data_IF_142316281882
#
_entry.id   IF_142316281882
#
_cell.length_a   1.000
_cell.length_b   1.000
_cell.length_c   1.000
_cell.angle_alpha   90.00
_cell.angle_beta   90.00
_cell.angle_gamma   90.00
#
_symmetry.space_group_name_H-M   'P 1'
#
loop_
_entity.id
_entity.type
_entity.pdbx_description
1 polymer ?
#
# COMPACT_ATOMS: atom_id res chain seq x y z
N UNK A 1 -9.10 -18.16 43.54
CA UNK A 1 -9.92 -16.73 43.91
C UNK A 1 -10.92 -17.55 44.55
N UNK A 2 -11.46 -17.91 45.72
CA UNK A 2 -13.01 -17.70 46.05
C UNK A 2 -13.83 -17.27 46.28
N UNK A 3 -13.95 -16.00 45.85
CA UNK A 3 -14.91 -15.07 46.29
C UNK A 3 -15.83 -14.58 45.26
N UNK A 4 -17.56 -14.79 45.28
CA UNK A 4 -17.98 -14.22 43.83
C UNK A 4 -18.09 -12.56 44.00
N UNK A 5 -17.52 -11.96 42.79
CA UNK A 5 -17.68 -10.87 42.68
C UNK A 5 -18.95 -10.86 42.05
N UNK A 6 -19.45 -9.44 42.76
CA UNK A 6 -20.87 -9.03 42.92
C UNK A 6 -20.52 -7.77 42.15
N UNK A 7 -21.74 -7.10 40.79
CA UNK A 7 -21.43 -6.06 40.35
C UNK A 7 -23.25 -5.65 40.59
N UNK A 8 -23.19 -4.06 40.81
CA UNK A 8 -24.27 -3.96 41.12
C UNK A 8 -23.96 -2.53 40.04
N UNK A 9 -24.90 -2.16 39.20
CA UNK A 9 -25.06 -0.10 38.99
C UNK A 9 -23.21 -0.15 38.52
N UNK A 10 -22.51 -0.65 38.24
CA UNK A 10 -20.86 -0.29 38.24
C UNK A 10 -20.24 -0.10 39.46
N UNK A 11 -20.88 -0.72 40.66
CA UNK A 11 -19.96 -0.83 41.97
C UNK A 11 -20.21 -2.39 41.77
N UNK A 12 -17.95 -2.46 42.42
CA UNK A 12 -17.69 -3.79 41.80
C UNK A 12 -17.89 -4.32 43.51
N UNK A 13 -18.03 -5.34 44.01
CA UNK A 13 -17.84 -5.94 45.81
C UNK A 13 -17.26 -7.71 45.76
N UNK A 14 -16.11 -7.45 46.09
CA UNK A 14 -15.85 -8.93 46.40
C UNK A 14 -14.98 -8.94 47.75
N UNK A 15 -15.56 -10.24 48.42
CA UNK A 15 -15.69 -11.25 49.49
C UNK A 15 -14.39 -12.38 49.21
N UNK A 16 -13.66 -11.82 51.22
CA UNK A 16 -12.52 -12.69 50.92
C UNK A 16 -11.50 -12.75 49.81
N UNK A 17 -11.24 -10.82 49.98
CA UNK A 17 -10.02 -10.41 49.38
C UNK A 17 -8.47 -10.67 49.94
N UNK A 18 -7.55 -11.30 50.05
CA UNK A 18 -6.13 -11.22 50.57
C UNK A 18 -5.68 -10.04 50.21
N UNK A 19 -5.05 -9.29 51.02
CA UNK A 19 -4.15 -7.84 51.00
C UNK A 19 -3.48 -7.88 51.53
N UNK A 20 -1.96 -8.98 51.60
CA UNK A 20 -1.38 -8.55 52.67
C UNK A 20 -0.96 -7.46 53.26
N UNK A 21 -0.67 -6.98 52.57
CA UNK A 21 -0.52 -5.25 52.88
C UNK A 21 -0.92 -4.71 53.86
N UNK A 22 -2.20 -4.66 53.99
CA UNK A 22 -3.53 -3.77 54.39
C UNK A 22 -3.90 -4.77 55.39
N UNK A 23 -4.38 -5.86 55.69
CA UNK A 23 -5.11 -6.70 56.36
C UNK A 23 -4.14 -8.67 56.04
N UNK A 24 -4.40 -8.66 57.22
CA UNK A 24 -3.72 -9.77 57.62
C UNK A 24 -4.81 -11.34 57.39
N UNK A 25 -5.85 -10.65 57.64
CA UNK A 25 -6.84 -11.61 57.12
C UNK A 25 -7.63 -10.96 56.01
N UNK A 26 -8.28 -11.87 54.89
CA UNK A 26 -9.39 -11.86 53.86
C UNK A 26 -10.49 -10.18 54.46
N UNK A 27 -10.24 -9.72 53.79
CA UNK A 27 -11.29 -8.44 53.86
C UNK A 27 -12.46 -7.86 52.33
N UNK A 28 -13.31 -7.85 52.67
CA UNK A 28 -14.39 -7.43 51.73
C UNK A 28 -13.76 -6.11 50.91
N UNK A 29 -13.85 -6.07 49.79
CA UNK A 29 -13.48 -4.94 48.75
C UNK A 29 -14.88 -4.48 48.04
N UNK A 30 -15.00 -2.94 48.20
CA UNK A 30 -16.08 -2.71 47.18
C UNK A 30 -15.20 -1.10 46.37
N UNK A 31 -15.70 -1.62 45.26
CA UNK A 31 -14.76 -0.66 43.94
C UNK A 31 -15.76 -0.09 42.86
N UNK A 32 -15.45 1.32 42.75
CA UNK A 32 -16.25 1.82 41.60
C UNK A 32 -15.09 2.63 40.56
N UNK A 33 -15.77 2.57 39.67
CA UNK A 33 -14.50 3.25 38.23
C UNK A 33 -15.27 4.11 37.62
N UNK A 34 -14.97 6.02 38.13
CA UNK A 34 -15.78 7.15 37.77
C UNK A 34 -15.16 7.79 36.42
N UNK A 35 -15.48 8.47 35.22
CA UNK A 35 -14.65 9.11 34.62
C UNK A 35 -14.87 10.43 35.07
N UNK A 36 -13.47 11.22 35.14
CA UNK A 36 -12.67 12.17 35.72
C UNK A 36 -12.72 13.65 34.21
N UNK A 37 -12.64 14.24 34.35
CA UNK A 37 -12.58 15.44 33.30
C UNK A 37 -11.01 15.05 32.71
N UNK A 38 -10.19 14.65 33.92
CA UNK A 38 -8.46 14.61 33.48
C UNK A 38 -8.21 13.05 33.62
N UNK A 39 -8.90 12.17 33.23
CA UNK A 39 -9.06 10.27 33.21
C UNK A 39 -9.97 9.66 33.99
N UNK A 40 -9.98 8.55 34.38
CA UNK A 40 -10.16 7.84 34.88
C UNK A 40 -9.82 7.69 36.42
N UNK A 41 -11.24 7.74 37.58
CA UNK A 41 -10.93 7.60 38.97
C UNK A 41 -11.29 6.22 39.17
N UNK A 42 -10.23 5.75 40.21
CA UNK A 42 -10.74 4.36 40.60
C UNK A 42 -10.97 4.76 42.20
N UNK A 43 -12.38 4.09 42.67
CA UNK A 43 -12.50 4.57 44.28
C UNK A 43 -12.55 2.94 44.64
N UNK A 44 -12.38 3.13 46.06
CA UNK A 44 -12.12 1.82 47.03
C UNK A 44 -12.71 2.02 48.27
N UNK A 45 -13.50 0.94 48.94
CA UNK A 45 -13.88 1.02 50.25
C UNK A 45 -13.61 -0.37 50.59
N UNK A 46 -12.51 -0.52 51.70
CA UNK A 46 -12.33 -2.00 52.05
C UNK A 46 -13.27 -2.32 53.54
N UNK A 47 -13.90 -2.95 53.82
CA UNK A 47 -14.17 -3.63 54.89
C UNK A 47 -13.56 -4.51 55.54
N UNK A 48 -13.16 -4.02 56.57
CA UNK A 48 -11.85 -5.11 57.67
C UNK A 48 -12.90 -6.39 58.47
N UNK A 49 -13.82 -6.36 58.20
CA UNK A 49 -14.43 -7.16 59.25
C UNK A 49 -15.23 -6.75 60.21
N UNK A 50 -14.39 -5.58 61.41
CA UNK A 50 -14.75 -5.39 62.15
C UNK A 50 -14.54 -3.81 62.59
N UNK A 51 -14.45 -3.25 61.28
CA UNK A 51 -14.28 -1.52 60.74
C UNK A 51 -14.24 -1.78 59.53
N UNK A 52 -14.72 -0.42 58.80
CA UNK A 52 -13.79 -0.41 57.37
C UNK A 52 -12.48 0.54 57.93
N UNK A 53 -12.04 0.90 56.46
CA UNK A 53 -10.48 1.42 56.34
C UNK A 53 -10.87 2.76 56.02
N UNK A 54 -9.88 3.58 57.28
CA UNK A 54 -10.40 4.86 57.74
C UNK A 54 -8.85 5.27 57.94
N UNK A 55 -8.73 7.01 57.54
CA UNK A 55 -7.89 7.54 57.85
C UNK A 55 -7.31 8.10 59.72
N UNK A 56 -8.21 7.66 60.22
CA UNK A 56 -8.11 8.26 61.76
C UNK A 56 -7.97 6.48 62.18
N UNK A 57 -9.51 5.97 62.15
CA UNK A 57 -9.49 4.71 62.88
C UNK A 57 -8.50 3.61 62.56
N UNK A 58 -7.76 3.46 61.19
CA UNK A 58 -6.80 2.82 60.86
C UNK A 58 -5.62 3.02 60.04
N UNK A 59 -5.31 4.25 60.54
CA UNK A 59 -4.44 4.66 59.49
C UNK A 59 -3.14 3.98 59.46
N UNK A 60 -2.46 2.61 59.85
CA UNK A 60 -1.34 1.59 59.21
C UNK A 60 -2.05 1.26 58.04
N UNK A 61 -3.27 0.59 57.97
CA UNK A 61 -4.23 0.25 56.57
C UNK A 61 -4.40 0.98 55.62
N UNK A 62 -4.44 2.49 56.51
CA UNK A 62 -4.84 3.49 55.13
C UNK A 62 -3.96 3.69 54.43
N UNK A 63 -2.68 3.96 55.30
CA UNK A 63 -1.20 4.01 54.42
C UNK A 63 -1.09 2.92 53.32
N UNK A 64 -0.82 1.51 53.98
CA UNK A 64 -0.52 0.51 52.86
C UNK A 64 -1.78 0.88 51.22
N UNK A 65 -2.90 0.93 51.88
CA UNK A 65 -3.65 1.00 50.92
C UNK A 65 -3.61 2.20 49.83
N UNK A 66 -3.49 3.37 50.25
CA UNK A 66 -2.91 4.36 49.28
C UNK A 66 -1.92 4.25 48.80
N UNK A 67 -0.69 3.31 49.30
CA UNK A 67 0.18 2.84 48.41
C UNK A 67 -0.26 1.84 47.73
N UNK A 68 -0.96 1.08 47.42
CA UNK A 68 -1.44 0.02 46.78
C UNK A 68 -2.11 0.27 45.60
N UNK A 69 -3.05 1.39 45.78
CA UNK A 69 -3.64 1.96 45.00
C UNK A 69 -3.05 2.96 44.46
N UNK A 70 -2.09 3.49 44.61
CA UNK A 70 -1.32 4.46 43.89
C UNK A 70 -0.23 3.38 42.63
N UNK A 71 0.11 2.14 43.27
CA UNK A 71 1.16 1.57 42.47
C UNK A 71 0.26 1.00 41.42
N UNK A 72 -0.95 0.54 41.58
CA UNK A 72 -2.01 -0.28 40.48
C UNK A 72 -2.15 1.26 40.05
N UNK A 73 -2.10 2.00 40.08
CA UNK A 73 -2.58 3.41 39.31
C UNK A 73 -1.23 3.25 38.25
N UNK A 74 -0.22 3.17 38.64
CA UNK A 74 1.25 3.90 37.73
C UNK A 74 0.83 2.20 36.73
N UNK A 75 0.94 0.77 37.74
CA UNK A 75 1.35 0.04 36.91
C UNK A 75 -0.03 -0.16 35.50
N UNK A 76 -1.47 0.90 35.74
CA UNK A 76 -1.82 1.18 34.11
C UNK A 76 -1.79 1.48 33.44
N UNK A 77 -0.95 2.74 34.20
CA UNK A 77 -0.63 3.46 33.26
C UNK A 77 0.34 3.33 32.33
N UNK A 78 1.21 2.79 32.93
CA UNK A 78 2.51 2.12 31.97
C UNK A 78 2.23 0.95 31.02
N UNK A 79 1.16 -0.04 30.98
CA UNK A 79 0.44 -0.67 30.20
C UNK A 79 -0.13 0.02 29.24
N UNK A 80 -0.94 1.12 29.41
CA UNK A 80 -1.61 1.87 28.37
C UNK A 80 -0.79 2.43 27.46
N UNK A 81 0.29 2.90 28.41
CA UNK A 81 1.89 3.50 27.16
C UNK A 81 2.24 3.13 26.66
N UNK A 82 2.71 1.32 27.14
CA UNK A 82 3.26 0.65 26.18
C UNK A 82 2.35 -0.22 25.50
N UNK A 83 1.30 0.13 25.34
CA UNK A 83 0.48 -0.40 24.57
C UNK A 83 0.28 0.88 23.04
N UNK A 84 0.08 2.19 23.58
CA UNK A 84 0.21 3.66 22.52
C UNK A 84 1.52 3.27 21.99
N UNK A 85 2.69 2.75 22.62
CA UNK A 85 4.25 2.96 21.98
C UNK A 85 3.96 1.86 21.03
N UNK A 86 4.12 0.15 21.04
CA UNK A 86 3.57 -0.55 20.70
C UNK A 86 2.99 -0.34 18.96
N UNK A 87 1.45 0.25 18.95
CA UNK A 87 0.53 0.63 18.32
C UNK A 87 1.29 1.90 17.05
N UNK A 88 1.99 2.49 17.58
CA UNK A 88 2.77 3.74 17.49
C UNK A 88 3.58 3.25 16.06
N UNK A 89 4.53 2.38 17.02
CA UNK A 89 5.84 1.38 16.51
C UNK A 89 5.06 0.66 15.16
N UNK A 90 4.26 -0.11 15.18
CA UNK A 90 2.98 -0.43 14.37
C UNK A 90 3.03 0.19 12.95
N UNK A 91 2.55 1.15 13.22
CA UNK A 91 2.03 2.58 12.57
C UNK A 91 3.64 2.86 11.53
N UNK A 92 4.61 3.37 12.59
CA UNK A 92 5.55 4.02 11.79
C UNK A 92 6.30 2.46 11.01
N UNK A 93 6.38 1.63 11.12
CA UNK A 93 6.88 0.96 10.64
C UNK A 93 5.79 0.01 8.89
N UNK A 94 4.82 0.13 9.27
CA UNK A 94 3.57 0.22 8.22
C UNK A 94 3.85 1.30 7.61
N UNK A 95 4.10 2.50 7.33
CA UNK A 95 4.38 4.17 6.80
C UNK A 95 6.00 3.99 6.31
N UNK A 96 7.02 3.08 6.91
CA UNK A 96 8.19 3.02 6.01
C UNK A 96 8.02 1.77 5.15
N UNK A 97 7.42 0.59 5.35
CA UNK A 97 7.25 -0.11 4.00
C UNK A 97 6.41 0.96 2.81
N UNK A 98 5.23 1.47 3.00
CA UNK A 98 4.79 2.29 2.21
C UNK A 98 5.70 2.97 1.35
N UNK A 99 6.41 3.59 2.21
CA UNK A 99 7.05 4.71 1.66
C UNK A 99 8.03 4.06 0.76
N UNK A 100 9.01 2.92 1.35
CA UNK A 100 9.69 2.08 0.35
C UNK A 100 9.53 1.45 -0.94
N UNK A 101 7.89 0.74 -1.22
CA UNK A 101 7.11 0.20 -1.99
C UNK A 101 6.51 1.66 -3.60
N UNK A 102 6.58 2.51 -2.54
CA UNK A 102 6.39 3.51 -3.72
C UNK A 102 7.54 4.18 -4.26
N UNK A 103 8.35 4.49 -3.65
CA UNK A 103 10.38 4.37 -3.79
C UNK A 103 10.31 3.49 -5.08
N UNK A 104 10.15 2.65 -4.96
CA UNK A 104 10.57 1.84 -5.79
C UNK A 104 9.07 1.15 -7.30
N UNK A 105 8.23 1.80 -6.85
CA UNK A 105 7.11 2.14 -7.31
C UNK A 105 7.81 3.16 -8.74
N UNK A 106 8.28 3.98 -8.27
CA UNK A 106 8.62 5.08 -9.09
C UNK A 106 9.54 4.29 -9.70
N UNK A 107 11.38 3.81 -9.50
CA UNK A 107 11.95 3.26 -9.82
C UNK A 107 11.96 2.67 -11.18
N UNK A 108 10.50 1.82 -10.98
CA UNK A 108 9.76 1.22 -12.31
C UNK A 108 9.36 1.68 -13.38
N UNK A 109 8.84 2.63 -13.25
CA UNK A 109 8.09 3.74 -13.82
C UNK A 109 9.64 4.72 -14.77
N UNK A 110 10.43 4.74 -13.87
CA UNK A 110 11.30 5.42 -14.28
C UNK A 110 12.34 4.36 -15.43
N UNK A 111 11.93 3.36 -15.43
CA UNK A 111 13.09 2.47 -16.10
C UNK A 111 12.47 1.84 -17.54
N UNK A 112 10.48 1.75 -17.23
CA UNK A 112 10.19 1.72 -18.39
C UNK A 112 9.90 2.84 -19.01
N UNK A 113 9.89 4.12 -18.68
CA UNK A 113 9.92 5.75 -19.67
C UNK A 113 11.27 5.34 -20.46
N UNK A 114 12.40 5.22 -19.93
CA UNK A 114 13.65 5.07 -20.36
C UNK A 114 13.61 4.13 -21.52
N UNK A 115 13.21 2.89 -21.69
CA UNK A 115 12.89 1.58 -22.23
C UNK A 115 11.63 2.21 -23.68
N UNK A 116 11.03 2.70 -23.04
CA UNK A 116 9.36 3.29 -24.37
C UNK A 116 10.38 4.98 -25.16
N UNK A 117 11.28 5.32 -24.31
CA UNK A 117 12.08 6.23 -25.27
C UNK A 117 12.93 5.71 -26.14
N UNK A 118 13.78 4.64 -25.91
CA UNK A 118 14.77 4.03 -26.71
C UNK A 118 13.75 2.86 -27.60
N UNK A 119 12.56 2.60 -27.61
CA UNK A 119 11.91 1.80 -28.65
C UNK A 119 11.04 2.82 -29.63
N UNK A 120 10.98 3.76 -29.02
CA UNK A 120 10.36 5.00 -29.96
C UNK A 120 11.32 5.50 -31.01
N UNK A 121 12.31 5.89 -30.67
CA UNK A 121 13.84 6.06 -31.56
C UNK A 121 14.00 5.15 -32.56
N UNK A 122 13.68 3.36 -32.12
CA UNK A 122 13.77 2.51 -33.16
C UNK A 122 12.61 2.94 -34.07
N UNK A 123 11.92 2.86 -33.85
CA UNK A 123 10.31 2.45 -34.49
C UNK A 123 10.36 3.83 -35.55
N UNK A 124 10.55 5.20 -35.04
CA UNK A 124 10.86 6.50 -36.08
C UNK A 124 12.07 6.00 -37.18
N UNK A 125 13.43 5.20 -36.63
CA UNK A 125 14.11 4.63 -37.76
C UNK A 125 13.87 3.97 -39.00
N UNK A 126 13.09 2.56 -37.93
CA UNK A 126 12.08 1.91 -39.03
C UNK A 126 11.03 2.60 -40.37
N UNK A 127 10.41 3.64 -39.42
CA UNK A 127 9.71 4.58 -40.74
C UNK A 127 10.43 5.19 -41.36
N UNK A 128 11.31 5.76 -41.23
CA UNK A 128 12.70 6.61 -41.97
C UNK A 128 13.06 5.23 -43.09
N UNK A 129 13.26 4.11 -42.69
CA UNK A 129 13.51 3.05 -43.62
C UNK A 129 12.94 2.53 -44.52
N UNK A 130 11.40 2.41 -43.93
CA UNK A 130 9.96 2.08 -44.88
C UNK A 130 9.66 3.04 -45.77
N UNK A 131 9.98 5.04 -45.88
CA UNK A 131 10.20 5.38 -46.31
C UNK A 131 10.72 5.75 -47.39
N UNK A 132 12.24 5.40 -47.48
CA UNK A 132 13.06 5.39 -48.15
C UNK A 132 12.69 4.00 -49.36
N UNK A 133 12.22 3.05 -48.83
CA UNK A 133 12.08 1.82 -49.53
C UNK A 133 10.94 2.19 -50.42
N UNK A 134 10.16 2.65 -50.03
CA UNK A 134 8.56 2.83 -50.73
C UNK A 134 9.04 4.20 -52.53
N UNK A 135 9.87 4.60 -51.71
CA UNK A 135 10.39 5.67 -52.80
C UNK A 135 10.93 5.06 -53.69
N UNK A 136 12.18 4.03 -53.15
CA UNK A 136 12.66 3.12 -54.15
C UNK A 136 12.00 2.39 -55.19
N UNK A 137 10.56 1.87 -54.62
CA UNK A 137 9.73 1.28 -55.23
C UNK A 137 8.83 1.93 -56.43
N UNK A 138 8.35 3.42 -55.82
CA UNK A 138 7.88 3.80 -56.95
C UNK A 138 8.64 4.25 -58.06
N UNK A 139 10.57 4.72 -57.59
CA UNK A 139 11.24 5.20 -58.98
C UNK A 139 11.10 3.60 -59.91
N UNK A 140 11.11 2.42 -59.41
CA UNK A 140 10.99 0.99 -59.74
C UNK A 140 9.65 1.22 -60.93
N UNK A 141 8.94 1.61 -60.32
CA UNK A 141 7.40 1.57 -60.87
C UNK A 141 7.42 2.20 -62.61
N UNK A 142 7.61 3.46 -62.07
CA UNK A 142 8.51 4.81 -62.98
C UNK A 142 8.95 4.43 -64.23
N UNK A 143 10.63 3.63 -63.84
CA UNK A 143 11.69 2.93 -64.71
C UNK A 143 10.42 2.17 -65.69
N UNK A 144 10.07 1.18 -64.74
CA UNK A 144 9.25 -0.49 -65.98
C UNK A 144 8.54 0.51 -66.64
N UNK A 145 7.43 1.34 -66.21
CA UNK A 145 6.27 1.92 -67.05
C UNK A 145 7.14 2.28 -68.47
N UNK A 146 8.31 3.05 -68.62
CA UNK A 146 9.11 3.62 -69.47
C UNK A 146 9.71 2.85 -70.14
N UNK A 147 10.13 1.60 -69.89
CA UNK A 147 10.44 0.45 -70.67
C UNK A 147 9.58 0.17 -71.06
N UNK A 148 8.28 -0.15 -70.94
CA UNK A 148 7.02 -0.81 -71.24
C UNK A 148 6.76 0.20 -72.65
N UNK A 149 6.78 1.43 -72.38
CA UNK A 149 6.10 2.32 -73.43
C UNK A 149 7.63 2.46 -74.83
N UNK A 150 8.58 2.31 -74.36
CA UNK A 150 9.67 1.77 -75.01
C UNK A 150 9.62 0.65 -75.88
N UNK A 151 9.34 -0.63 -75.36
CA UNK A 151 8.62 -1.81 -76.03
C UNK A 151 7.62 -1.83 -76.80
N UNK A 152 6.90 -0.96 -76.51
CA UNK A 152 5.22 -0.66 -77.29
C UNK A 152 5.61 -0.12 -78.50
N UNK A 153 6.47 1.33 -78.58
CA UNK A 153 7.23 2.10 -79.49
C UNK A 153 8.01 1.01 -80.36
N UNK A 154 8.94 -0.09 -79.95
CA UNK A 154 9.84 -0.78 -81.00
C UNK A 154 8.70 -1.57 -81.45
N UNK A 155 7.92 -2.54 -81.15
CA UNK A 155 6.67 -3.68 -81.43
C UNK A 155 5.88 -2.54 -82.98
N UNK A 156 5.73 -1.56 -82.54
CA UNK A 156 5.01 -0.71 -83.82
C UNK A 156 6.02 -0.37 -84.62
N UNK A 157 7.15 -0.36 -84.77
CA UNK A 157 8.15 0.32 -85.84
C UNK A 157 8.28 -1.34 -86.39
N UNK A 158 8.44 -2.29 -85.49
CA UNK A 158 8.50 -4.01 -86.30
C UNK A 158 7.78 -3.97 -87.01
N UNK A 159 6.25 -3.67 -86.78
CA UNK A 159 5.00 -4.06 -87.52
C UNK A 159 5.57 -3.57 -89.06
N UNK A 160 5.95 -2.08 -88.95
CA UNK A 160 5.55 -1.13 -89.93
C UNK A 160 6.64 -1.80 -91.04
N UNK A 161 7.52 -1.94 -90.51
CA UNK A 161 9.13 -2.20 -90.96
C UNK A 161 8.63 -3.73 -91.99
N UNK A 162 7.53 -4.86 -90.84
CA UNK A 162 7.27 -6.20 -91.73
C UNK A 162 6.53 -6.37 -92.54
N UNK A 163 4.84 -5.11 -92.43
CA UNK A 163 4.49 -4.68 -93.47
C UNK A 163 5.03 -4.04 -94.84
N UNK A 164 6.07 -3.20 -94.57
CA UNK A 164 7.19 -2.94 -95.53
C UNK A 164 7.23 -3.88 -96.64
N UNK A 165 8.03 -5.26 -95.85
CA UNK A 165 8.36 -6.22 -96.69
C UNK A 165 7.58 -7.01 -97.53
N UNK A 166 6.18 -7.33 -96.78
CA UNK A 166 4.94 -7.99 -96.97
C UNK A 166 4.64 -7.00 -98.85
N UNK A 167 4.70 -6.21 -98.73
CA UNK A 167 4.50 -5.19 -99.80
C UNK A 167 5.31 -4.94 -100.93
N UNK A 168 6.87 -5.25 -100.40
CA UNK A 168 7.64 -5.85 -101.48
C UNK A 168 7.51 -7.33 -102.49
N UNK A 169 7.31 -7.92 -101.82
CA UNK A 169 6.73 -9.14 -102.02
C UNK A 169 5.77 -9.67 -102.87
N UNK A 170 4.61 -8.83 -102.77
CA UNK A 170 3.91 -8.51 -103.57
C UNK A 170 3.66 -7.89 -104.80
N UNK A 171 5.10 -7.19 -105.19
CA UNK A 171 5.36 -6.40 -106.58
C UNK A 171 6.45 -7.90 -107.19
N UNK A 172 6.65 -8.46 -106.43
CA UNK A 172 7.72 -9.58 -107.64
C UNK A 172 6.70 -10.61 -107.95
N UNK A 173 5.45 -10.59 -107.45
CA UNK A 173 4.78 -11.54 -108.26
C UNK A 173 3.82 -11.12 -109.52
#
# INVERSE_FOLDING_TARGET
FPGKVKNNKGVVTMDGVVIPEVSATPVRVISRVDALPTGTGVWWSIDLGNAYLGRESTPSQWKAAEKYLKDFARSMYREDLMAQIADAEKALVNSQNNNMAVIEKSNTIKKDIEKNKARKIEIQQMLAANAAELQQFNNMIDTNLKEQEAARADIVNMRVALESVKERMTKIE
#
